data_IF_830998538617
#
_entry.id   IF_830998538617
#
_cell.length_a   1.000
_cell.length_b   1.000
_cell.length_c   1.000
_cell.angle_alpha   90.00
_cell.angle_beta   90.00
_cell.angle_gamma   90.00
#
_symmetry.space_group_name_H-M   'P 1'
#
loop_
_entity.id
_entity.type
_entity.pdbx_description
1 polymer ?
#
# COMPACT_ATOMS: atom_id res chain seq x y z
N UNK A 1 6.49 13.69 10.40
CA UNK A 1 7.11 12.12 10.10
C UNK A 1 6.42 11.88 11.24
N UNK A 2 6.33 10.50 10.68
CA UNK A 2 5.15 9.67 11.41
C UNK A 2 5.58 9.06 12.72
N UNK A 3 4.82 8.93 13.64
CA UNK A 3 5.45 8.46 15.59
C UNK A 3 5.58 7.44 15.32
N UNK A 4 6.35 6.93 16.38
CA UNK A 4 6.30 5.21 16.98
C UNK A 4 4.86 4.86 17.13
N UNK A 5 4.49 3.26 16.54
CA UNK A 5 3.62 2.55 17.08
C UNK A 5 2.68 3.50 15.60
N UNK A 6 2.91 4.28 15.11
CA UNK A 6 1.88 4.90 14.24
C UNK A 6 1.53 4.37 12.43
N UNK A 7 0.83 4.14 12.08
CA UNK A 7 0.03 4.16 11.06
C UNK A 7 -0.25 4.84 9.72
N UNK A 8 0.45 4.68 8.71
CA UNK A 8 0.16 5.26 7.23
C UNK A 8 -0.55 4.30 6.37
N UNK A 9 -1.44 5.33 5.94
CA UNK A 9 -1.85 4.28 5.10
C UNK A 9 -1.11 4.96 3.52
N UNK A 10 -0.64 4.44 2.79
CA UNK A 10 -0.31 4.96 1.24
C UNK A 10 -1.50 4.34 0.31
N UNK A 11 -1.87 5.84 -0.57
CA UNK A 11 -2.94 5.58 -1.40
C UNK A 11 -2.90 6.68 -2.92
N UNK A 12 -2.86 5.84 -4.32
CA UNK A 12 -2.61 6.28 -5.17
C UNK A 12 -4.17 6.33 -6.11
N UNK A 13 -4.36 6.93 -7.26
CA UNK A 13 -5.09 6.97 -8.18
C UNK A 13 -4.97 6.00 -9.38
N UNK A 14 -3.64 5.05 -9.28
CA UNK A 14 -2.80 4.27 -10.62
C UNK A 14 -3.04 3.09 -10.45
N UNK A 15 -2.74 2.57 -11.25
CA UNK A 15 -2.41 1.38 -11.92
C UNK A 15 -1.66 0.80 -12.20
N UNK A 16 -0.62 1.60 -12.16
CA UNK A 16 0.83 1.45 -12.40
C UNK A 16 1.52 0.51 -11.38
N UNK A 17 2.42 -0.60 -11.68
CA UNK A 17 2.82 -1.16 -10.89
C UNK A 17 4.39 -0.15 -9.96
N UNK A 18 4.67 0.44 -10.76
CA UNK A 18 5.88 1.27 -10.42
C UNK A 18 5.35 2.79 -9.33
N UNK A 19 4.04 3.03 -9.23
CA UNK A 19 3.74 4.30 -8.14
C UNK A 19 2.85 2.94 -7.52
N UNK A 20 2.89 1.50 -7.15
CA UNK A 20 2.15 0.97 -6.41
C UNK A 20 3.19 0.26 -5.53
N UNK A 21 2.63 -1.27 -5.82
CA UNK A 21 3.74 -1.96 -5.06
C UNK A 21 5.12 -2.06 -4.90
N UNK A 22 5.90 -1.76 -6.22
CA UNK A 22 7.10 -1.49 -6.52
C UNK A 22 7.46 -0.23 -5.62
N UNK A 23 7.27 0.57 -5.33
CA UNK A 23 6.96 1.93 -4.52
C UNK A 23 6.98 1.25 -3.20
N UNK A 24 6.53 0.53 -2.45
CA UNK A 24 5.96 0.34 -1.24
C UNK A 24 6.91 -0.79 -1.07
N UNK A 25 7.93 -1.69 -2.18
CA UNK A 25 9.05 -2.22 -1.87
C UNK A 25 9.54 -1.64 -1.63
N UNK A 26 10.74 -0.92 -2.52
CA UNK A 26 11.19 -0.19 -2.52
C UNK A 26 11.35 0.90 -0.95
N UNK A 27 10.36 1.27 -0.28
CA UNK A 27 10.26 2.17 0.55
C UNK A 27 10.47 1.15 1.92
N UNK A 28 10.07 0.27 2.07
CA UNK A 28 10.48 -1.22 2.94
C UNK A 28 11.98 -1.48 3.44
N UNK A 29 12.68 -1.46 1.89
CA UNK A 29 13.59 -1.94 1.29
C UNK A 29 14.61 -1.13 2.43
N UNK A 30 14.28 0.32 2.17
CA UNK A 30 14.99 1.57 2.47
C UNK A 30 14.94 2.03 4.28
N UNK A 31 13.92 1.28 4.33
CA UNK A 31 13.07 1.73 5.85
C UNK A 31 13.01 0.70 6.81
N UNK A 32 14.21 0.16 7.47
CA UNK A 32 14.16 -1.11 8.77
C UNK A 32 12.67 -0.71 9.85
N UNK A 33 12.86 0.65 10.20
CA UNK A 33 11.69 0.54 11.29
C UNK A 33 10.07 0.81 10.66
N UNK A 34 9.74 0.65 9.38
CA UNK A 34 8.60 0.12 8.82
C UNK A 34 8.25 -1.46 8.32
N UNK A 35 7.31 -1.70 8.51
CA UNK A 35 6.17 -2.91 8.17
C UNK A 35 5.13 -2.55 7.40
N UNK A 36 5.20 -3.49 6.29
CA UNK A 36 3.79 -3.99 5.83
C UNK A 36 2.88 -4.18 6.59
N UNK A 37 1.62 -3.97 6.94
CA UNK A 37 0.31 -5.10 7.78
C UNK A 37 -0.60 -5.19 6.24
N UNK A 38 -0.64 -6.15 6.30
CA UNK A 38 -1.56 -6.61 5.32
C UNK A 38 -3.27 -6.53 5.46
N UNK A 39 -3.67 -6.43 4.38
CA UNK A 39 -5.26 -5.49 3.90
C UNK A 39 -5.80 -6.59 3.36
N UNK A 40 -6.48 -7.64 4.76
CA UNK A 40 -7.41 -8.44 4.49
C UNK A 40 -8.67 -8.00 4.24
N UNK A 41 -9.17 -7.72 2.78
CA UNK A 41 -10.20 -7.33 2.52
C UNK A 41 -10.66 -8.52 1.21
N UNK A 42 -11.73 -9.05 0.96
CA UNK A 42 -12.66 -9.49 0.06
C UNK A 42 -12.73 -8.81 -1.53
N UNK A 43 -12.68 -7.62 -1.44
CA UNK A 43 -12.55 -6.87 -2.66
C UNK A 43 -11.30 -6.41 -2.94
N UNK A 44 -10.99 -6.21 -4.37
CA UNK A 44 -9.64 -5.45 -5.41
C UNK A 44 -8.73 -6.86 -5.33
N UNK A 45 -8.07 -6.63 -6.21
CA UNK A 45 -6.48 -7.88 -5.93
C UNK A 45 -5.39 -7.77 -5.26
N UNK A 46 -5.16 -9.22 -4.61
CA UNK A 46 -4.13 -9.29 -3.89
C UNK A 46 -2.67 -8.98 -4.51
N UNK A 47 -1.60 -8.45 -4.07
CA UNK A 47 -0.99 -7.89 -4.52
C UNK A 47 0.53 -8.07 -3.67
N UNK A 48 1.75 -8.04 -3.86
CA UNK A 48 3.27 -8.83 -3.20
C UNK A 48 3.02 -7.89 -2.33
N UNK A 49 2.72 -6.48 -2.40
CA UNK A 49 2.74 -5.32 -1.31
C UNK A 49 1.39 -4.74 -1.78
N UNK A 50 0.23 -4.45 -0.35
CA UNK A 50 -1.05 -3.44 -0.61
C UNK A 50 -1.71 -4.85 -1.12
N UNK A 51 -2.67 -4.05 -1.72
CA UNK A 51 -3.78 -4.12 -2.69
C UNK A 51 -4.43 -3.35 -3.99
N UNK A 52 -4.38 -3.75 -4.65
CA UNK A 52 -4.95 -2.67 -6.14
C UNK A 52 -6.16 -3.41 -6.60
N UNK A 53 -7.22 -2.03 -6.61
CA UNK A 53 -8.42 -1.81 -7.09
C UNK A 53 -8.25 -1.40 -8.64
N UNK A 54 -8.66 -2.68 -9.49
CA UNK A 54 -8.66 -2.28 -10.68
C UNK A 54 -10.36 -1.25 -11.12
N UNK A 55 -10.02 -0.10 -12.29
CA UNK A 55 -11.03 0.73 -12.27
C UNK A 55 -12.23 -0.31 -12.83
N UNK A 56 -13.41 0.29 -12.82
CA UNK A 56 -14.47 -0.12 -13.14
C UNK A 56 -15.61 1.17 -13.90
N UNK A 57 -16.91 0.60 -14.36
CA UNK A 57 -18.07 1.50 -14.86
C UNK A 57 -18.08 2.46 -13.53
N UNK A 58 -18.34 2.24 -12.27
CA UNK A 58 -18.76 2.78 -10.93
C UNK A 58 -17.55 3.57 -10.60
N UNK A 59 -16.62 3.11 -10.57
CA UNK A 59 -15.00 3.63 -9.77
C UNK A 59 -13.94 3.57 -10.67
N UNK A 60 -13.37 4.37 -10.35
CA UNK A 60 -11.48 4.83 -10.69
C UNK A 60 -10.90 3.31 -10.20
N UNK A 61 -9.89 3.55 -10.41
CA UNK A 61 -8.54 2.00 -10.13
C UNK A 61 -7.74 2.65 -9.42
N UNK A 62 -7.65 2.18 -7.89
CA UNK A 62 -7.01 2.82 -7.12
C UNK A 62 -6.01 1.89 -6.27
N UNK A 63 -5.08 2.23 -5.98
CA UNK A 63 -4.27 1.31 -5.08
C UNK A 63 -3.99 1.68 -3.19
N UNK A 64 -4.06 0.67 -2.35
CA UNK A 64 -4.24 0.64 -1.26
C UNK A 64 -2.49 0.08 -0.45
N UNK A 65 -1.82 0.21 0.38
CA UNK A 65 -1.00 -0.35 0.85
C UNK A 65 -1.04 0.13 2.48
N UNK A 66 -1.25 -0.44 3.76
CA UNK A 66 -0.78 0.16 5.60
C UNK A 66 0.29 -0.18 5.75
N UNK A 67 1.11 0.77 5.84
CA UNK A 67 2.37 0.67 6.78
C UNK A 67 2.36 0.94 8.23
N UNK A 68 3.04 0.25 9.26
CA UNK A 68 3.38 0.47 10.62
C UNK A 68 4.92 0.81 10.92
N UNK A 69 4.55 1.97 11.46
CA UNK A 69 6.32 2.52 12.67
C UNK A 69 6.38 1.72 13.34
N UNK A 70 7.38 0.99 13.43
CA UNK A 70 8.24 0.32 14.71
C UNK A 70 8.52 0.83 16.00
N UNK A 71 9.14 1.55 15.40
CA UNK A 71 10.56 2.74 16.73
C UNK A 71 10.17 3.89 16.42
#
# INVERSE_FOLDING_TARGET
MLKPGGTLLYATCSILKNENENQIAQFLQNHSDAIEEKIMLDWGLETTHGRQQTPCYEFDGFYYAILKKLV
#
